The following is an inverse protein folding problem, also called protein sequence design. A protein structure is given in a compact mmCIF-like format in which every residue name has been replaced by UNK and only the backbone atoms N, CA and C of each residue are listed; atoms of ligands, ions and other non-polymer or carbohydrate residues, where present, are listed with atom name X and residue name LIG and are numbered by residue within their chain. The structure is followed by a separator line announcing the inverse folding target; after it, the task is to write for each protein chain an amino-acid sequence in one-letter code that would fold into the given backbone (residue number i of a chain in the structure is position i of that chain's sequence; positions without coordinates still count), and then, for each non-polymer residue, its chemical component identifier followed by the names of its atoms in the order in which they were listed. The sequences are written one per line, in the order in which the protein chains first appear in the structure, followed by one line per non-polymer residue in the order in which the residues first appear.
data_IF_445379183373
#
_entry.id   IF_445379183373
#
_cell.length_a   1.000
_cell.length_b   1.000
_cell.length_c   1.000
_cell.angle_alpha   90.00
_cell.angle_beta   90.00
_cell.angle_gamma   90.00
#
_symmetry.space_group_name_H-M   'P 1'
#
loop_
_entity.id
_entity.type
_entity.pdbx_description
1 polymer ?
#
# COMPACT_ATOMS: atom_id res chain seq x y z
N UNK A 1 -20.15 -14.48 10.36
CA UNK A 1 -18.79 -14.25 10.06
C UNK A 1 -18.53 -13.02 9.40
N UNK A 2 -18.56 -11.63 10.32
CA UNK A 2 -17.75 -10.52 10.09
C UNK A 2 -16.35 -9.93 9.85
N UNK A 3 -16.45 -9.82 8.62
CA UNK A 3 -14.76 -8.78 8.17
C UNK A 3 -14.89 -7.51 8.75
N UNK A 4 -14.31 -7.51 10.24
CA UNK A 4 -14.50 -6.58 11.32
C UNK A 4 -13.15 -5.20 10.37
N UNK A 5 -13.02 -4.97 9.42
CA UNK A 5 -12.27 -3.61 9.33
C UNK A 5 -13.06 -2.48 9.95
N UNK A 6 -12.30 -2.56 11.75
CA UNK A 6 -13.00 -1.09 11.96
C UNK A 6 -11.72 0.05 12.10
N UNK A 7 -12.53 1.36 11.37
CA UNK A 7 -12.20 2.52 10.78
C UNK A 7 -11.28 2.55 12.90
N UNK A 8 -9.67 2.77 12.81
CA UNK A 8 -9.46 3.22 13.73
C UNK A 8 -8.51 2.20 14.35
N UNK A 9 -8.71 0.54 13.84
CA UNK A 9 -7.61 -0.46 14.29
C UNK A 9 -6.40 -0.29 13.78
N UNK A 10 -5.10 0.40 14.39
CA UNK A 10 -3.85 0.78 14.12
C UNK A 10 -2.96 -0.67 14.24
N UNK A 11 -2.16 -0.52 13.05
CA UNK A 11 -0.46 -1.44 12.76
C UNK A 11 -0.42 -1.71 14.16
N UNK A 12 -0.04 -2.53 15.10
CA UNK A 12 0.63 -2.90 16.36
C UNK A 12 2.42 -2.49 15.47
N UNK A 13 2.51 -1.18 15.57
CA UNK A 13 4.14 -0.39 15.11
C UNK A 13 4.89 -0.32 16.59
N UNK A 14 6.35 -0.70 16.52
CA UNK A 14 7.41 -0.86 17.48
C UNK A 14 7.28 0.91 16.64
N UNK A 15 7.18 2.15 17.74
CA UNK A 15 7.45 3.01 17.65
C UNK A 15 6.36 4.04 16.68
N UNK A 16 6.17 5.43 16.92
CA UNK A 16 5.53 6.42 16.68
C UNK A 16 6.13 7.05 15.32
N UNK A 17 5.71 6.02 14.37
CA UNK A 17 5.80 6.55 12.48
C UNK A 17 5.11 8.08 12.37
N UNK A 18 5.57 9.16 12.57
CA UNK A 18 5.10 10.17 12.17
C UNK A 18 5.50 9.86 10.52
N UNK A 19 3.94 10.12 9.80
CA UNK A 19 4.13 10.40 7.96
C UNK A 19 3.74 11.40 7.64
N UNK A 20 3.86 12.92 8.86
CA UNK A 20 3.05 13.99 8.60
C UNK A 20 4.61 14.93 8.55
N UNK A 21 5.49 14.41 8.72
CA UNK A 21 6.51 15.19 8.97
C UNK A 21 7.60 16.22 7.67
N UNK A 22 6.39 16.10 6.07
CA UNK A 22 6.48 16.80 5.13
C UNK A 22 8.22 16.19 4.16
N UNK A 23 8.50 15.00 4.97
CA UNK A 23 9.52 14.57 3.97
C UNK A 23 8.84 13.08 3.41
N UNK A 24 9.64 12.89 2.39
CA UNK A 24 9.85 11.24 1.07
C UNK A 24 9.54 10.22 2.28
N UNK A 25 8.87 9.53 2.45
CA UNK A 25 8.37 8.38 3.47
C UNK A 25 8.99 6.84 2.01
N UNK A 26 9.47 5.76 2.78
CA UNK A 26 9.10 5.07 1.98
C UNK A 26 8.44 3.95 3.16
N UNK A 27 6.81 3.26 2.48
CA UNK A 27 6.35 2.31 2.95
C UNK A 27 6.42 1.55 1.59
N UNK A 28 6.40 0.22 2.93
CA UNK A 28 5.63 -0.83 1.89
C UNK A 28 5.17 -2.14 2.73
N UNK A 29 3.79 -2.49 2.38
CA UNK A 29 2.74 -2.82 3.36
C UNK A 29 2.94 -4.64 2.22
N UNK A 30 2.73 -5.81 3.19
CA UNK A 30 3.13 -7.10 2.62
C UNK A 30 1.81 -7.53 3.25
N UNK A 31 1.30 -8.52 2.72
CA UNK A 31 0.16 -9.80 3.14
C UNK A 31 0.48 -11.00 2.86
N UNK A 32 0.10 -11.81 3.45
CA UNK A 32 -0.09 -13.44 3.30
C UNK A 32 -1.55 -13.93 4.01
N UNK A 33 -1.63 -14.89 3.29
CA UNK A 33 -3.39 -15.31 3.46
C UNK A 33 -3.07 -16.28 4.76
N UNK A 34 -1.81 -16.61 4.07
CA UNK A 34 -1.36 -17.84 5.14
C UNK A 34 -1.14 -17.23 7.10
N UNK A 35 -2.04 -17.53 7.78
CA UNK A 35 -2.18 -17.45 8.71
C UNK A 35 -2.92 -15.40 9.27
N UNK A 36 -3.13 -15.06 8.34
CA UNK A 36 -3.32 -13.37 7.85
C UNK A 36 -2.13 -12.58 7.93
N UNK A 37 -0.86 -12.71 7.91
CA UNK A 37 0.12 -11.75 8.42
C UNK A 37 0.30 -10.56 7.80
N UNK A 38 0.37 -9.47 8.27
CA UNK A 38 0.66 -8.26 7.54
C UNK A 38 1.74 -7.80 8.53
N UNK A 39 2.28 -7.64 7.47
CA UNK A 39 3.80 -6.51 8.14
C UNK A 39 3.87 -5.20 7.55
N UNK A 40 4.46 -3.59 8.39
CA UNK A 40 4.60 -2.31 7.70
C UNK A 40 5.66 -2.15 7.79
N UNK A 41 6.83 -1.81 7.08
CA UNK A 41 8.17 -1.31 6.68
C UNK A 41 8.15 -0.25 6.37
N UNK A 42 8.92 0.77 6.87
CA UNK A 42 9.33 2.36 6.97
C UNK A 42 10.35 2.40 6.40
N UNK A 43 10.89 3.06 5.69
CA UNK A 43 11.90 3.71 5.26
C UNK A 43 12.88 2.33 4.89
N UNK A 44 12.61 0.90 4.27
CA UNK A 44 13.23 -0.11 4.39
C UNK A 44 13.31 -1.55 5.70
N UNK A 45 13.01 -0.54 6.55
CA UNK A 45 13.16 -1.55 8.42
C UNK A 45 11.42 -1.93 8.51
N UNK A 46 11.92 -2.79 9.39
CA UNK A 46 10.27 -3.42 9.72
C UNK A 46 9.59 -2.73 10.76
N UNK A 47 8.95 -2.38 11.04
CA UNK A 47 7.92 -1.39 12.09
C UNK A 47 7.40 -2.21 13.03
N UNK A 48 6.51 -3.42 12.17
CA UNK A 48 5.41 -4.05 12.80
C UNK A 48 4.74 -4.73 11.75
N UNK A 49 4.01 -5.74 12.85
CA UNK A 49 2.91 -6.44 11.88
C UNK A 49 1.85 -6.95 12.72
N UNK A 50 0.53 -7.44 12.09
CA UNK A 50 -0.69 -7.97 12.83
C UNK A 50 -0.66 -9.17 12.21
N UNK A 51 -1.66 -10.38 13.02
CA UNK A 51 -1.83 -11.53 12.12
C UNK A 51 -3.38 -11.35 12.51
N UNK A 52 -4.11 -12.40 11.57
CA UNK A 52 -5.26 -12.81 11.32
C UNK A 52 -6.26 -11.83 10.65
N UNK A 53 -5.73 -11.22 9.20
CA UNK A 53 -6.77 -10.18 8.46
C UNK A 53 -6.83 -11.16 7.66
N UNK A 54 -8.18 -10.99 7.02
CA UNK A 54 -8.31 -11.85 6.02
C UNK A 54 -7.69 -13.74 5.71
N UNK A 55 -7.75 -14.42 6.67
CA UNK A 55 -7.41 -15.40 6.53
C UNK A 55 -7.73 -16.48 6.33
N UNK A 56 -6.93 -17.95 5.90
CA UNK A 56 -7.17 -19.08 5.49
C UNK A 56 -8.32 -19.05 4.15
N UNK A 57 -8.01 -19.47 3.05
CA UNK A 57 -8.43 -19.55 1.60
C UNK A 57 -9.11 -18.25 1.00
N UNK A 58 -8.99 -16.90 1.79
CA UNK A 58 -9.56 -15.75 1.10
C UNK A 58 -7.82 -15.50 0.30
N UNK A 59 -8.94 -14.62 -0.84
CA UNK A 59 -8.00 -14.46 -2.20
C UNK A 59 -8.27 -13.45 -2.94
N UNK A 60 -7.26 -12.65 -2.72
CA UNK A 60 -7.76 -11.03 -4.12
C UNK A 60 -8.10 -11.65 -5.00
N UNK A 61 -9.19 -11.79 -5.22
CA UNK A 61 -9.94 -11.86 -6.52
C UNK A 61 -9.70 -10.77 -7.75
N UNK A 62 -9.42 -11.34 -9.41
CA UNK A 62 -9.21 -10.28 -9.88
C UNK A 62 -10.78 -9.81 -10.25
N UNK A 63 -10.60 -8.55 -11.38
CA UNK A 63 -11.95 -7.60 -11.55
C UNK A 63 -11.88 -6.23 -11.12
N UNK A 64 -11.22 -6.20 -9.84
CA UNK A 64 -11.01 -5.10 -9.68
C UNK A 64 -10.18 -3.99 -9.98
N UNK A 65 -10.48 -2.50 -8.97
CA UNK A 65 -10.04 -1.16 -9.90
C UNK A 65 -8.53 -0.53 -8.86
N UNK A 66 -7.59 -0.45 -9.35
CA UNK A 66 -6.76 0.19 -8.09
C UNK A 66 -6.95 1.60 -8.51
N UNK A 67 -6.75 2.54 -7.68
CA UNK A 67 -6.99 4.07 -7.78
C UNK A 67 -6.27 4.52 -6.65
N UNK A 68 -5.16 5.48 -7.11
CA UNK A 68 -4.57 6.02 -6.07
C UNK A 68 -5.02 8.09 -5.62
N UNK A 69 -5.10 8.02 -4.57
CA UNK A 69 -5.34 9.62 -4.24
C UNK A 69 -7.05 10.08 -4.11
N UNK A 70 -7.86 8.44 -4.02
CA UNK A 70 -9.33 8.92 -3.39
C UNK A 70 -9.31 7.21 -2.74
N UNK A 71 -10.70 7.62 -1.78
CA UNK A 71 -10.68 6.45 -1.17
C UNK A 71 -12.22 5.54 -1.91
N UNK A 72 -12.27 4.61 -2.13
CA UNK A 72 -13.60 4.01 -3.01
C UNK A 72 -14.49 3.05 -2.19
N UNK A 73 -15.76 3.71 -2.47
CA UNK A 73 -17.06 2.90 -1.86
C UNK A 73 -17.27 2.09 -2.96
N UNK A 74 -17.31 2.06 -4.34
CA UNK A 74 -16.96 1.11 -5.20
C UNK A 74 -16.14 1.24 -6.08
N UNK A 75 -16.66 0.27 -6.64
CA UNK A 75 -15.54 -0.47 -8.09
C UNK A 75 -15.49 0.82 -9.01
N UNK A 76 -14.09 1.87 -8.93
CA UNK A 76 -13.97 2.75 -9.81
C UNK A 76 -14.33 3.66 -9.33
N UNK A 77 -15.48 4.48 -8.26
CA UNK A 77 -15.93 5.42 -8.15
C UNK A 77 -16.50 5.70 -6.81
N UNK A 78 -17.80 6.57 -6.29
CA UNK A 78 -18.30 7.12 -4.90
C UNK A 78 -17.34 7.73 -4.31
N UNK A 79 -16.58 8.37 -4.80
CA UNK A 79 -15.40 9.06 -4.30
C UNK A 79 -15.75 10.41 -3.30
N UNK A 80 -15.13 10.14 -2.11
CA UNK A 80 -15.57 11.58 -0.66
C UNK A 80 -14.29 12.36 -1.09
N UNK A 81 -14.59 13.33 -1.50
CA UNK A 81 -13.79 14.74 -1.22
C UNK A 81 -13.05 14.88 -0.13
N UNK A 82 -13.35 14.61 0.83
CA UNK A 82 -13.15 14.48 2.19
C UNK A 82 -11.94 13.89 2.69
N UNK A 83 -11.97 12.42 1.97
CA UNK A 83 -11.08 11.43 1.93
C UNK A 83 -10.13 11.63 0.89
N UNK A 84 -9.54 12.37 0.31
CA UNK A 84 -8.53 12.62 -0.71
C UNK A 84 -7.22 12.66 -0.20
N UNK A 85 -6.12 11.94 -1.48
CA UNK A 85 -4.85 12.42 -1.11
C UNK A 85 -4.29 13.89 -1.33
N UNK A 86 -4.17 14.74 0.05
CA UNK A 86 -3.22 15.93 -0.55
C UNK A 86 -2.24 16.16 -0.46
N UNK A 87 -1.31 15.02 -1.64
CA UNK A 87 0.35 14.82 -1.25
C UNK A 87 0.84 14.65 -2.55
N UNK A 88 2.24 13.86 -2.44
CA UNK A 88 3.10 13.32 -3.54
C UNK A 88 2.81 11.84 -3.46
N UNK A 89 3.21 10.98 -4.58
CA UNK A 89 3.30 9.73 -4.67
C UNK A 89 4.19 9.47 -5.72
N UNK A 90 4.99 8.54 -5.21
CA UNK A 90 6.10 7.93 -6.46
C UNK A 90 6.23 6.64 -6.06
N UNK A 91 7.28 5.81 -7.29
CA UNK A 91 7.29 4.72 -7.28
C UNK A 91 6.44 3.76 -6.50
N UNK A 92 5.20 3.59 -7.28
CA UNK A 92 4.13 2.87 -6.56
C UNK A 92 4.06 1.24 -7.37
N UNK A 93 4.38 0.55 -6.93
CA UNK A 93 4.53 -0.83 -7.11
C UNK A 93 4.03 -2.08 -6.69
N UNK A 94 3.25 -2.83 -7.24
CA UNK A 94 2.68 -4.08 -6.54
C UNK A 94 2.94 -5.37 -6.91
N UNK A 95 3.32 -6.37 -6.23
CA UNK A 95 3.51 -7.89 -6.32
C UNK A 95 2.57 -8.66 -5.96
N UNK A 96 2.34 -9.77 -6.60
CA UNK A 96 1.69 -11.42 -6.11
C UNK A 96 2.13 -12.03 -5.59
N UNK A 97 3.48 -11.64 -4.84
CA UNK A 97 4.24 -12.36 -3.40
C UNK A 97 4.67 -11.25 -2.47
N UNK A 98 5.15 -11.77 -1.29
CA UNK A 98 5.97 -11.50 -0.21
C UNK A 98 7.02 -11.52 -0.59
N UNK A 99 7.35 -9.77 -0.24
CA UNK A 99 9.01 -9.46 -0.59
C UNK A 99 9.79 -10.16 0.53
N UNK A 100 11.65 -10.20 0.41
CA UNK A 100 12.54 -10.63 1.46
C UNK A 100 12.52 -9.02 1.98
N UNK A 101 12.72 -9.14 3.16
CA UNK A 101 13.02 -7.83 4.01
C UNK A 101 14.61 -7.29 3.29
N UNK A 102 15.33 -7.62 2.74
CA UNK A 102 16.42 -7.43 2.01
C UNK A 102 16.16 -6.98 1.17
N UNK A 103 15.18 -7.18 0.10
CA UNK A 103 14.36 -6.46 -1.39
C UNK A 103 13.50 -5.25 -0.70
N UNK A 104 13.10 -5.01 0.26
CA UNK A 104 12.43 -4.21 0.87
C UNK A 104 13.28 -2.92 0.99
N UNK A 105 14.51 -3.29 1.85
CA UNK A 105 15.90 -2.44 1.99
C UNK A 105 16.03 -1.96 0.96
N UNK A 106 16.19 -2.88 -0.01
CA UNK A 106 17.36 -2.68 -1.04
C UNK A 106 16.67 -1.71 -2.57
N UNK A 107 15.30 -1.36 -2.05
CA UNK A 107 14.18 -0.51 -2.33
C UNK A 107 14.27 0.88 -2.06
N UNK A 108 14.58 0.91 -0.42
CA UNK A 108 14.91 2.26 -0.19
C UNK A 108 16.00 2.88 -0.59
N UNK A 109 17.30 1.85 -0.58
CA UNK A 109 18.82 2.68 -0.40
C UNK A 109 18.91 2.98 -2.06
N UNK A 110 18.79 1.31 -3.10
CA UNK A 110 19.18 1.67 -4.18
C UNK A 110 18.79 2.47 -5.28
N UNK A 111 17.19 2.84 -5.16
CA UNK A 111 16.27 3.23 -6.24
C UNK A 111 15.95 2.41 -7.03
N UNK A 112 16.59 1.23 -6.71
CA UNK A 112 16.65 0.00 -8.14
C UNK A 112 15.11 -0.50 -7.83
N UNK A 113 13.77 -0.22 -7.45
CA UNK A 113 13.05 -0.88 -7.23
C UNK A 113 12.02 -1.67 -8.40
N UNK A 114 12.32 -3.47 -8.37
CA UNK A 114 12.11 -4.38 -9.09
C UNK A 114 10.78 -3.56 -9.48
N UNK A 115 10.47 -4.51 -11.20
CA UNK A 115 9.21 -4.13 -11.63
C UNK A 115 7.81 -4.60 -11.00
N UNK A 116 6.89 -4.34 -10.36
CA UNK A 116 5.76 -5.08 -9.82
C UNK A 116 5.28 -6.10 -10.60
N UNK A 117 4.98 -6.74 -10.46
CA UNK A 117 4.75 -8.24 -11.04
C UNK A 117 2.86 -7.92 -11.37
N UNK A 118 2.24 -7.21 -10.82
CA UNK A 118 1.12 -6.69 -10.70
C UNK A 118 0.79 -5.68 -11.42
N UNK A 119 1.28 -4.79 -10.93
CA UNK A 119 1.60 -3.33 -11.18
C UNK A 119 3.04 -2.21 -10.89
N UNK A 120 3.34 -1.70 -12.24
CA UNK A 120 4.58 -0.57 -11.97
C UNK A 120 4.32 0.69 -11.96
N UNK A 121 4.98 1.34 -11.33
CA UNK A 121 4.90 2.52 -11.18
C UNK A 121 4.72 3.31 -12.94
N UNK A 122 4.94 3.05 -13.87
CA UNK A 122 4.96 3.08 -15.27
C UNK A 122 3.33 3.29 -15.66
N UNK A 123 2.81 2.54 -15.15
CA UNK A 123 1.27 2.14 -15.86
C UNK A 123 0.44 4.10 -15.38
N UNK A 124 0.57 4.31 -14.00
CA UNK A 124 0.13 5.35 -13.85
C UNK A 124 0.29 6.30 -14.70
N UNK A 125 1.89 6.82 -14.99
CA UNK A 125 1.83 8.10 -15.93
C UNK A 125 1.29 8.07 -16.89
N UNK A 126 0.05 7.15 -17.97
CA UNK A 126 -1.01 7.40 -18.63
C UNK A 126 -2.41 7.52 -18.30
N UNK A 127 -2.44 7.29 -16.72
CA UNK A 127 -4.09 7.28 -15.91
C UNK A 127 -4.63 8.12 -15.16
N UNK A 128 -3.78 9.02 -15.50
CA UNK A 128 -4.42 10.44 -14.48
C UNK A 128 -5.55 10.89 -14.89
N UNK A 129 -6.53 11.44 -13.85
CA UNK A 129 -7.73 11.86 -14.09
C UNK A 129 -8.19 12.78 -12.95
N UNK A 130 -8.60 14.09 -13.35
CA UNK A 130 -8.95 15.25 -12.41
C UNK A 130 -7.49 16.26 -12.61
N UNK A 131 -7.42 17.13 -10.74
CA UNK A 131 -6.62 17.79 -10.81
C UNK A 131 -5.45 16.96 -10.21
N UNK A 132 -4.31 16.05 -11.59
CA UNK A 132 -3.45 15.64 -11.08
C UNK A 132 -2.25 15.96 -12.13
N UNK A 133 -1.07 16.36 -11.29
CA UNK A 133 0.26 16.48 -12.13
C UNK A 133 1.08 15.71 -12.13
N UNK A 134 1.90 15.30 -13.15
CA UNK A 134 2.67 14.13 -13.35
C UNK A 134 3.67 14.75 -13.92
N UNK A 135 4.89 14.28 -12.76
CA UNK A 135 6.23 14.98 -12.95
C UNK A 135 7.67 14.71 -13.32
#
# INVERSE_FOLDING_TARGET
MSNSWREGERFNSHGSTNLYDHTWQHMCLTWKNTKGVAKLYKDGQFTGQDTNYATENFKITAGGCLVLGQDQDSIGGRFDREQTLHGRLASVNMWDKVLSESDIAAQYTSCSVPSGSVFNWSVFKNLAHGNVTIK
#
